data_IF_242585847370
#
_entry.id   IF_242585847370
#
_cell.length_a   1.000
_cell.length_b   1.000
_cell.length_c   1.000
_cell.angle_alpha   90.00
_cell.angle_beta   90.00
_cell.angle_gamma   90.00
#
_symmetry.space_group_name_H-M   'P 1'
#
loop_
_entity.id
_entity.type
_entity.pdbx_description
1 polymer ?
#
# COMPACT_ATOMS: atom_id res chain seq x y z
N UNK A 1 9.97 48.41 26.13
CA UNK A 1 9.85 47.17 26.05
C UNK A 1 10.49 46.10 24.30
N UNK A 2 11.44 46.53 23.71
CA UNK A 2 11.16 46.05 22.39
C UNK A 2 10.71 43.99 23.10
N UNK A 3 9.81 43.44 22.48
CA UNK A 3 10.03 42.42 21.68
C UNK A 3 11.04 41.78 21.13
N UNK A 4 12.31 41.18 21.51
CA UNK A 4 13.13 40.44 20.77
C UNK A 4 12.70 39.30 19.93
N UNK A 5 12.57 39.43 18.40
CA UNK A 5 11.80 38.68 17.37
C UNK A 5 12.42 37.09 17.96
N UNK A 6 11.67 35.89 18.08
CA UNK A 6 12.34 34.80 18.10
C UNK A 6 13.67 34.24 17.42
N UNK A 7 14.60 33.88 17.70
CA UNK A 7 15.69 32.92 16.92
C UNK A 7 15.21 32.48 15.98
N UNK A 8 15.49 31.89 14.69
CA UNK A 8 15.00 31.20 13.89
C UNK A 8 15.23 29.84 14.25
N UNK A 9 14.18 29.19 13.82
CA UNK A 9 14.25 27.47 14.38
C UNK A 9 15.26 26.92 13.04
N UNK A 10 16.52 25.80 13.73
CA UNK A 10 17.62 25.17 13.18
C UNK A 10 16.89 23.90 12.36
N UNK A 11 15.98 23.85 11.63
CA UNK A 11 15.41 22.74 10.89
C UNK A 11 16.52 22.01 9.68
N UNK A 12 16.12 20.57 10.10
CA UNK A 12 16.88 19.49 9.13
C UNK A 12 16.22 19.51 7.85
N UNK A 13 17.32 19.05 6.43
CA UNK A 13 17.19 18.97 5.40
C UNK A 13 16.09 18.52 4.92
N UNK A 14 15.47 17.26 5.57
CA UNK A 14 14.86 16.53 5.79
C UNK A 14 13.28 17.23 6.05
N UNK A 15 12.90 17.83 6.75
CA UNK A 15 12.59 19.05 7.30
C UNK A 15 11.54 19.74 6.37
N UNK A 16 13.13 20.45 5.67
CA UNK A 16 12.17 20.92 4.63
C UNK A 16 11.89 20.67 3.23
N UNK A 17 12.39 18.90 3.09
CA UNK A 17 11.92 18.50 2.20
C UNK A 17 10.20 18.30 1.85
N UNK A 18 10.00 17.74 3.34
CA UNK A 18 8.68 17.33 3.58
C UNK A 18 7.53 18.66 3.31
N UNK A 19 6.91 18.38 2.23
CA UNK A 19 5.39 19.46 1.54
C UNK A 19 4.39 19.04 2.64
N UNK A 20 3.55 19.67 2.73
CA UNK A 20 2.25 19.57 3.19
C UNK A 20 1.44 19.24 2.31
N UNK A 21 0.75 17.98 3.04
CA UNK A 21 0.33 16.78 2.08
C UNK A 21 -1.64 17.56 2.27
N UNK A 22 -1.63 17.73 0.51
CA UNK A 22 -3.09 18.01 0.00
C UNK A 22 -4.06 17.34 0.81
N UNK A 23 -4.11 16.03 0.90
CA UNK A 23 -4.91 15.22 1.42
C UNK A 23 -5.17 15.16 3.13
N UNK A 24 -4.36 15.74 3.73
CA UNK A 24 -4.73 16.21 5.10
C UNK A 24 -5.62 17.50 5.43
N UNK A 25 -5.59 18.77 4.22
CA UNK A 25 -6.27 19.34 4.19
C UNK A 25 -8.25 18.64 3.65
N UNK A 26 -8.22 18.11 2.51
CA UNK A 26 -9.11 17.37 1.91
C UNK A 26 -9.81 16.38 3.19
N UNK A 27 -9.45 15.47 4.38
CA UNK A 27 -9.67 14.53 4.62
C UNK A 27 -10.34 15.85 6.19
N UNK A 28 -9.75 16.61 6.06
CA UNK A 28 -10.02 17.90 7.68
C UNK A 28 -11.43 18.25 6.96
N UNK A 29 -11.15 18.71 5.77
CA UNK A 29 -12.36 19.42 5.26
C UNK A 29 -13.66 18.41 4.98
N UNK A 30 -13.50 17.48 4.94
CA UNK A 30 -14.75 16.29 5.01
C UNK A 30 -15.37 15.71 5.88
N UNK A 31 -14.40 15.67 7.21
CA UNK A 31 -14.67 15.07 8.41
C UNK A 31 -15.09 16.37 9.08
N UNK A 32 -14.61 17.53 9.07
CA UNK A 32 -14.90 18.73 9.93
C UNK A 32 -16.41 19.80 9.55
N UNK A 33 -16.85 19.22 8.28
CA UNK A 33 -18.11 19.81 7.35
C UNK A 33 -18.99 18.90 7.05
N UNK A 34 -20.09 18.59 7.75
CA UNK A 34 -20.89 18.12 7.78
C UNK A 34 -22.03 18.08 6.68
N UNK A 35 -22.10 19.40 6.01
CA UNK A 35 -23.32 19.54 4.77
C UNK A 35 -22.30 19.51 3.67
N UNK A 36 -20.81 18.51 3.22
CA UNK A 36 -20.02 18.80 2.14
C UNK A 36 -20.48 17.15 1.67
N UNK A 37 -20.52 17.34 0.34
CA UNK A 37 -20.47 15.52 -0.60
C UNK A 37 -19.38 15.67 -0.76
N UNK A 38 -18.55 15.31 -0.33
CA UNK A 38 -17.14 15.07 -0.31
C UNK A 38 -16.56 13.78 -1.66
N UNK A 39 -16.52 14.17 -2.29
CA UNK A 39 -15.87 12.96 -3.52
C UNK A 39 -14.58 12.98 -3.56
N UNK A 40 -13.97 13.77 -3.09
CA UNK A 40 -12.23 13.79 -3.20
C UNK A 40 -11.27 12.98 -2.16
N UNK A 41 -11.66 13.05 -0.75
CA UNK A 41 -11.31 12.34 -0.08
C UNK A 41 -11.65 10.89 0.31
N UNK A 42 -10.59 9.84 0.17
CA UNK A 42 -10.59 8.39 -0.30
C UNK A 42 -10.84 7.66 1.19
N UNK A 43 -11.88 8.19 1.78
CA UNK A 43 -12.69 7.43 3.33
C UNK A 43 -13.30 6.44 2.72
N UNK A 44 -13.09 5.48 3.50
CA UNK A 44 -13.85 4.02 3.93
C UNK A 44 -15.53 4.52 4.06
N UNK A 45 -16.56 4.11 2.76
CA UNK A 45 -17.97 4.47 3.97
C UNK A 45 -17.96 3.97 5.13
N UNK A 46 -18.44 4.82 6.30
CA UNK A 46 -18.77 4.94 7.16
C UNK A 46 -19.93 3.22 7.90
N UNK A 47 -20.83 3.23 6.48
CA UNK A 47 -21.95 2.19 7.32
C UNK A 47 -21.38 1.10 6.90
N UNK A 48 -20.26 0.76 6.58
CA UNK A 48 -19.78 -0.71 5.65
C UNK A 48 -18.67 -0.99 7.22
N UNK A 49 -18.70 0.06 8.05
CA UNK A 49 -17.33 -0.54 9.38
C UNK A 49 -18.20 -1.72 10.18
N UNK A 50 -17.07 -2.85 10.33
CA UNK A 50 -17.32 -3.81 10.60
C UNK A 50 -17.87 -3.69 12.44
N UNK A 51 -18.25 -2.94 12.75
CA UNK A 51 -18.81 -2.33 14.25
C UNK A 51 -19.17 -3.65 14.76
N UNK A 52 -20.38 -4.11 14.91
CA UNK A 52 -20.18 -5.85 16.13
C UNK A 52 -19.79 -6.61 15.20
N UNK A 53 -18.81 -7.12 14.27
CA UNK A 53 -17.44 -8.12 13.93
C UNK A 53 -16.39 -7.53 14.87
N UNK A 54 -16.23 -6.20 14.64
CA UNK A 54 -14.77 -5.69 16.05
C UNK A 54 -15.22 -6.08 17.25
N UNK A 55 -16.34 -5.64 18.37
CA UNK A 55 -17.47 -5.97 19.25
C UNK A 55 -16.99 -7.14 19.86
N UNK A 56 -17.71 -8.41 18.84
CA UNK A 56 -17.32 -9.63 18.94
C UNK A 56 -15.86 -10.35 19.35
N UNK A 57 -15.13 -10.25 18.13
CA UNK A 57 -13.80 -10.15 18.17
C UNK A 57 -12.87 -9.56 19.64
N UNK A 58 -13.49 -8.84 19.69
CA UNK A 58 -12.85 -8.00 21.06
C UNK A 58 -13.39 -8.96 22.15
N UNK A 59 -14.70 -9.01 22.05
CA UNK A 59 -14.94 -10.05 23.26
C UNK A 59 -14.62 -11.45 23.62
N UNK A 60 -14.06 -11.69 22.68
CA UNK A 60 -13.52 -12.94 22.29
C UNK A 60 -12.00 -12.98 22.67
N UNK A 61 -11.49 -12.48 22.60
CA UNK A 61 -9.90 -12.22 22.42
C UNK A 61 -9.95 -11.59 23.80
N UNK A 62 -10.51 -11.21 24.83
CA UNK A 62 -10.52 -10.85 26.23
C UNK A 62 -11.53 -11.52 27.28
N UNK A 63 -11.69 -12.81 26.29
CA UNK A 63 -12.66 -13.98 27.37
C UNK A 63 -11.68 -14.80 28.04
N UNK A 64 -10.32 -14.60 27.66
CA UNK A 64 -8.94 -15.58 28.32
C UNK A 64 -8.27 -14.43 29.26
N UNK A 65 -7.97 -14.68 30.56
CA UNK A 65 -7.27 -13.73 30.62
C UNK A 65 -5.69 -13.68 30.30
N UNK A 66 -5.13 -14.93 29.67
CA UNK A 66 -3.94 -15.13 29.16
C UNK A 66 -3.89 -14.48 27.95
N UNK A 67 -5.13 -15.00 27.05
CA UNK A 67 -4.48 -14.44 25.90
C UNK A 67 -5.07 -12.59 25.83
N UNK A 68 -5.55 -12.31 26.53
CA UNK A 68 -5.97 -10.41 26.77
C UNK A 68 -4.65 -10.04 27.32
N UNK A 69 -3.94 -10.58 28.22
CA UNK A 69 -2.40 -10.01 28.76
C UNK A 69 -1.70 -10.13 27.60
N UNK A 70 -1.67 -11.17 26.63
CA UNK A 70 -0.86 -10.97 25.77
C UNK A 70 -1.27 -10.20 24.45
N UNK A 71 -2.27 -9.73 24.21
CA UNK A 71 -2.75 -9.23 23.45
C UNK A 71 -2.55 -7.17 23.83
N UNK A 72 -2.42 -7.32 24.90
CA UNK A 72 -1.89 -5.70 25.40
C UNK A 72 -0.85 -5.96 25.90
N UNK A 73 0.16 -6.97 25.56
CA UNK A 73 1.70 -6.57 25.07
C UNK A 73 2.12 -6.12 24.14
N UNK A 74 3.29 -5.60 24.28
CA UNK A 74 4.11 -5.58 22.94
C UNK A 74 4.37 -6.98 21.97
N UNK A 75 4.67 -6.80 20.97
CA UNK A 75 4.70 -7.63 19.87
C UNK A 75 5.85 -7.45 19.39
N UNK A 76 6.14 -8.07 18.49
CA UNK A 76 7.87 -8.32 17.36
C UNK A 76 7.63 -6.97 16.18
N UNK A 77 8.63 -6.93 15.92
CA UNK A 77 8.99 -6.16 15.26
C UNK A 77 8.22 -5.83 13.76
N UNK A 78 8.71 -7.63 13.33
CA UNK A 78 8.25 -8.03 11.85
C UNK A 78 6.75 -8.14 12.47
N UNK A 79 6.22 -8.35 13.32
CA UNK A 79 4.81 -8.21 13.68
C UNK A 79 4.70 -9.70 14.23
N UNK A 80 3.07 -9.58 14.42
CA UNK A 80 2.59 -10.84 15.41
C UNK A 80 2.68 -12.27 14.09
N UNK A 81 3.23 -13.23 14.77
CA UNK A 81 3.18 -14.51 14.01
C UNK A 81 1.77 -14.84 13.78
N UNK A 82 0.96 -15.07 14.60
CA UNK A 82 -0.34 -15.13 14.15
C UNK A 82 -0.81 -14.47 12.56
N UNK A 83 -0.91 -12.95 13.10
CA UNK A 83 -1.33 -12.21 11.59
C UNK A 83 -0.57 -12.59 10.35
N UNK A 84 0.89 -13.01 10.71
CA UNK A 84 1.60 -13.13 9.72
C UNK A 84 1.66 -14.16 8.75
N UNK A 85 0.89 -15.62 9.19
CA UNK A 85 0.67 -16.93 9.45
C UNK A 85 -0.73 -16.53 8.21
N UNK A 86 -2.08 -15.94 8.85
CA UNK A 86 -2.95 -15.63 8.20
C UNK A 86 -3.16 -15.04 6.69
N UNK A 87 -2.10 -14.10 6.80
CA UNK A 87 -1.63 -13.14 5.51
C UNK A 87 -0.94 -14.07 4.51
N UNK A 88 -0.07 -14.74 4.93
CA UNK A 88 0.15 -16.27 3.63
C UNK A 88 -1.02 -16.89 3.07
N UNK A 89 -2.18 -16.69 4.10
CA UNK A 89 -3.37 -17.94 3.76
C UNK A 89 -4.31 -17.02 2.81
N UNK A 90 -4.58 -15.73 3.23
CA UNK A 90 -4.90 -14.79 2.61
C UNK A 90 -4.59 -14.55 0.64
N UNK A 91 -3.14 -13.55 0.79
CA UNK A 91 -2.54 -14.51 -0.18
C UNK A 91 -2.23 -15.14 -1.29
N UNK A 92 -2.36 -16.51 -0.53
CA UNK A 92 -2.51 -17.97 -1.26
C UNK A 92 -3.88 -18.33 -2.02
N UNK A 93 -4.87 -17.51 -1.51
CA UNK A 93 -5.67 -17.54 -1.78
C UNK A 93 -6.09 -16.20 -2.92
N UNK A 94 -5.78 -15.20 -2.64
CA UNK A 94 -5.64 -14.36 -3.66
C UNK A 94 -4.74 -14.36 -5.07
N UNK A 95 -3.83 -15.19 -4.79
CA UNK A 95 -3.29 -15.70 -6.23
C UNK A 95 -4.03 -16.62 -6.70
N UNK A 96 -4.99 -17.56 -6.45
CA UNK A 96 -6.01 -18.80 -6.19
C UNK A 96 -4.87 -20.20 -6.57
N UNK A 97 -4.11 -20.09 -5.19
CA UNK A 97 -3.66 -21.10 -5.01
C UNK A 97 -3.35 -21.75 -4.00
N UNK A 98 -2.48 -22.29 -3.11
CA UNK A 98 -2.26 -22.58 -1.58
C UNK A 98 -0.97 -21.98 -1.03
N UNK A 99 -0.85 -22.31 0.13
CA UNK A 99 0.55 -21.83 0.72
C UNK A 99 2.44 -21.98 0.75
N UNK A 100 1.82 -23.05 -0.33
CA UNK A 100 3.01 -24.07 -0.45
C UNK A 100 3.24 -23.51 -1.85
N UNK A 101 2.42 -22.81 -2.74
CA UNK A 101 2.48 -22.34 -4.22
C UNK A 101 3.37 -20.80 -3.92
N UNK A 102 3.08 -20.35 -2.85
CA UNK A 102 3.69 -19.20 -2.78
C UNK A 102 5.38 -19.07 -2.49
N UNK A 103 6.06 -20.42 -1.98
CA UNK A 103 7.72 -20.66 -1.90
C UNK A 103 8.30 -19.80 -0.79
N UNK A 104 7.30 -19.29 -0.09
CA UNK A 104 8.05 -18.04 0.78
C UNK A 104 7.35 -18.77 2.08
N UNK A 105 8.03 -18.18 3.41
CA UNK A 105 7.67 -17.87 4.91
C UNK A 105 7.11 -16.73 5.44
N UNK A 106 6.60 -17.01 6.32
CA UNK A 106 5.80 -15.91 7.22
C UNK A 106 7.22 -14.87 7.95
N UNK A 107 8.30 -14.99 7.51
CA UNK A 107 9.54 -14.48 7.95
C UNK A 107 9.77 -13.71 6.90
N UNK A 108 9.32 -13.37 5.63
CA UNK A 108 8.94 -12.80 4.14
C UNK A 108 7.70 -11.54 4.66
N UNK A 109 6.71 -11.90 5.56
CA UNK A 109 6.03 -10.85 5.91
C UNK A 109 6.17 -9.81 6.88
N UNK A 110 5.99 -8.72 6.49
CA UNK A 110 6.44 -7.57 7.65
C UNK A 110 5.20 -6.71 8.08
N UNK A 111 4.27 -7.16 9.13
CA UNK A 111 3.48 -6.14 9.40
C UNK A 111 3.46 -4.64 9.93
N UNK A 112 2.74 -3.79 9.51
CA UNK A 112 2.84 -2.35 9.50
C UNK A 112 1.54 -1.52 10.14
N UNK A 113 2.00 -0.37 10.36
CA UNK A 113 0.87 0.21 10.87
C UNK A 113 -0.06 1.70 9.89
N UNK A 114 -0.49 0.54 8.98
CA UNK A 114 -1.08 0.71 7.40
C UNK A 114 0.19 0.90 6.14
N UNK A 115 -0.12 0.42 5.40
CA UNK A 115 0.22 0.95 3.98
C UNK A 115 1.61 2.04 3.94
N UNK A 116 0.94 2.77 4.36
CA UNK A 116 1.64 4.59 4.83
C UNK A 116 3.09 4.57 5.34
N UNK A 117 3.23 3.95 6.49
CA UNK A 117 4.21 2.99 7.23
C UNK A 117 5.01 2.55 6.12
N UNK A 118 4.66 1.14 5.57
CA UNK A 118 5.67 0.47 5.08
C UNK A 118 5.99 1.08 3.46
N UNK A 119 5.30 2.05 2.94
CA UNK A 119 5.66 2.99 1.76
C UNK A 119 6.98 3.82 2.56
N UNK A 120 6.94 4.26 3.50
CA UNK A 120 8.03 5.49 4.48
C UNK A 120 9.08 4.42 4.56
N UNK A 121 9.38 3.21 5.37
CA UNK A 121 10.00 2.39 5.62
C UNK A 121 10.64 1.86 4.27
N UNK A 122 10.10 1.46 3.27
CA UNK A 122 10.75 0.88 1.91
C UNK A 122 11.52 2.10 1.27
N UNK A 123 10.77 3.41 1.77
CA UNK A 123 11.75 4.57 1.13
C UNK A 123 13.01 4.99 1.47
N UNK A 124 13.10 4.98 3.35
CA UNK A 124 13.70 5.14 4.13
C UNK A 124 15.04 4.03 3.84
N UNK A 125 14.55 3.06 3.73
CA UNK A 125 15.54 2.29 3.61
C UNK A 125 16.17 1.61 1.93
N UNK A 126 15.97 2.33 1.17
CA UNK A 126 16.48 2.40 -0.24
C UNK A 126 17.10 3.53 -0.85
N UNK A 127 16.57 4.59 -0.67
CA UNK A 127 16.87 5.79 -1.47
C UNK A 127 18.15 6.98 -0.02
N UNK A 128 18.93 7.23 -1.20
CA UNK A 128 19.59 8.09 -0.71
C UNK A 128 18.99 9.36 -1.41
N UNK A 129 19.11 10.89 -1.44
CA UNK A 129 19.02 11.91 -2.14
C UNK A 129 19.83 11.97 -3.12
N UNK A 130 18.58 11.77 -4.61
CA UNK A 130 18.75 12.05 -5.61
C UNK A 130 18.81 10.40 -6.54
N UNK A 131 18.69 9.18 -5.67
CA UNK A 131 18.37 8.07 -5.79
C UNK A 131 17.17 8.17 -6.79
N UNK A 132 16.45 7.30 -7.81
CA UNK A 132 15.72 7.47 -8.68
C UNK A 132 13.98 6.35 -8.43
N UNK A 133 13.29 6.50 -8.42
CA UNK A 133 11.78 5.99 -8.73
C UNK A 133 11.09 6.31 -9.47
N UNK A 134 10.60 5.23 -10.51
CA UNK A 134 9.90 5.41 -11.61
C UNK A 134 8.63 5.58 -11.31
N UNK A 135 7.21 5.98 -11.98
CA UNK A 135 5.90 5.88 -11.09
C UNK A 135 5.29 5.94 -12.35
N UNK A 136 3.99 5.94 -11.99
CA UNK A 136 3.07 5.75 -12.96
C UNK A 136 2.51 7.37 -13.03
N UNK A 137 1.86 7.61 -14.24
CA UNK A 137 1.38 9.24 -13.91
C UNK A 137 0.21 8.86 -14.54
N UNK A 138 -1.19 9.21 -13.93
CA UNK A 138 -0.86 9.61 -12.81
C UNK A 138 -0.50 8.77 -11.71
N UNK A 139 -0.45 8.59 -10.23
CA UNK A 139 -0.45 7.98 -9.46
C UNK A 139 -0.63 8.35 -8.31
N UNK A 140 -0.53 7.34 -6.93
CA UNK A 140 -1.09 7.42 -5.61
C UNK A 140 0.33 8.81 -4.95
N UNK A 141 -0.92 10.15 -5.11
CA UNK A 141 0.48 11.27 -4.92
C UNK A 141 1.38 11.27 -3.26
N UNK A 142 0.54 10.82 -2.36
CA UNK A 142 1.15 10.53 -0.78
C UNK A 142 2.45 10.06 -0.95
N UNK A 143 2.50 8.77 -1.56
CA UNK A 143 3.96 8.74 -1.68
C UNK A 143 4.98 8.93 -2.55
N UNK A 144 4.24 10.23 -3.36
CA UNK A 144 4.92 11.48 -3.98
C UNK A 144 5.71 12.44 -2.41
N UNK A 145 5.11 12.30 -2.06
CA UNK A 145 5.15 13.05 -0.74
C UNK A 145 6.49 11.79 0.12
N UNK A 146 6.22 11.66 0.71
CA UNK A 146 7.29 10.22 0.92
C UNK A 146 8.46 10.40 0.12
N UNK A 147 8.80 9.94 -0.83
CA UNK A 147 9.31 10.13 -1.91
C UNK A 147 10.66 11.51 -1.91
N UNK A 148 9.80 12.24 -2.11
CA UNK A 148 10.43 13.75 -1.63
C UNK A 148 10.64 14.00 -0.90
N UNK A 149 10.37 13.34 0.18
CA UNK A 149 10.76 13.82 1.82
C UNK A 149 12.32 12.56 1.93
N UNK A 150 12.43 11.86 1.19
CA UNK A 150 13.81 11.29 1.53
C UNK A 150 15.22 11.76 0.04
N UNK A 151 14.22 12.75 -0.90
CA UNK A 151 14.79 13.43 -1.39
C UNK A 151 15.14 13.32 -2.96
N UNK A 152 14.45 11.44 -2.82
CA UNK A 152 14.29 10.86 -4.62
C UNK A 152 13.79 11.73 -5.15
N UNK A 153 14.77 11.11 -6.49
CA UNK A 153 14.23 12.23 -8.03
C UNK A 153 12.88 10.81 -8.48
N UNK A 154 11.80 10.97 -8.42
CA UNK A 154 10.80 10.65 -9.36
C UNK A 154 10.70 11.00 -10.78
N UNK A 155 10.74 9.96 -11.75
CA UNK A 155 10.40 10.06 -12.79
C UNK A 155 9.08 9.28 -13.19
N UNK A 156 7.96 9.75 -13.87
CA UNK A 156 6.99 9.67 -14.18
C UNK A 156 6.72 8.93 -15.66
N UNK A 157 6.07 8.15 -15.22
CA UNK A 157 5.83 7.35 -16.37
C UNK A 157 4.45 6.77 -17.12
N UNK A 158 3.81 7.59 -18.24
CA UNK A 158 2.55 7.70 -19.04
C UNK A 158 1.52 6.09 -18.59
N UNK A 159 0.54 6.18 -18.48
CA UNK A 159 -0.50 5.58 -18.48
C UNK A 159 -1.18 5.40 -19.44
N UNK A 160 -1.75 4.14 -19.66
CA UNK A 160 -3.21 4.27 -20.52
C UNK A 160 -4.06 3.34 -19.67
N UNK A 161 -5.32 3.19 -20.37
CA UNK A 161 -6.23 1.75 -20.09
C UNK A 161 -5.92 0.68 -19.84
N UNK A 162 -4.30 0.02 -19.84
CA UNK A 162 -3.89 -1.15 -19.57
C UNK A 162 -3.47 -0.59 -18.13
N UNK A 163 -2.63 0.20 -17.64
CA UNK A 163 -2.20 1.02 -16.80
C UNK A 163 -0.66 1.15 -17.08
N UNK A 164 0.47 1.44 -16.54
CA UNK A 164 1.55 2.15 -17.02
C UNK A 164 2.24 1.57 -18.41
N UNK A 165 2.25 2.25 -19.27
CA UNK A 165 2.98 1.79 -20.46
C UNK A 165 4.62 1.41 -20.41
N UNK A 166 4.61 -0.39 -20.48
CA UNK A 166 5.75 -0.58 -19.99
C UNK A 166 7.11 -0.09 -21.35
N UNK A 167 6.81 0.10 -22.31
CA UNK A 167 7.55 0.67 -23.32
C UNK A 167 8.02 2.03 -22.84
N UNK A 168 7.62 2.73 -22.23
CA UNK A 168 7.99 4.00 -22.29
C UNK A 168 8.90 4.01 -20.65
N UNK A 169 8.30 3.25 -20.24
CA UNK A 169 9.32 2.69 -18.83
C UNK A 169 10.61 2.43 -19.41
N UNK A 170 10.88 1.52 -20.20
CA UNK A 170 11.86 0.44 -20.84
C UNK A 170 12.83 2.12 -21.81
N UNK A 171 12.17 2.88 -22.63
CA UNK A 171 12.89 3.92 -22.66
C UNK A 171 13.59 5.04 -22.09
N UNK A 172 12.95 5.21 -20.87
CA UNK A 172 13.54 6.09 -19.63
C UNK A 172 14.56 5.19 -18.86
N UNK A 173 14.27 3.74 -18.77
CA UNK A 173 15.60 2.73 -18.47
C UNK A 173 16.84 3.46 -19.13
N UNK A 174 16.50 3.62 -20.65
CA UNK A 174 17.89 3.43 -21.56
C UNK A 174 18.32 4.56 -21.33
N UNK A 175 17.77 6.26 -21.13
CA UNK A 175 18.26 7.27 -21.30
C UNK A 175 18.81 7.92 -19.96
N UNK A 176 18.38 6.88 -18.61
CA UNK A 176 19.56 6.89 -17.24
C UNK A 176 20.27 5.49 -17.47
N UNK A 177 20.15 5.11 -18.22
CA UNK A 177 21.71 4.08 -18.50
C UNK A 177 22.76 5.01 -18.95
N UNK A 178 22.01 5.63 -19.87
CA UNK A 178 22.99 6.15 -21.17
C UNK A 178 23.79 7.16 -20.53
N UNK A 179 23.31 8.22 -19.10
CA UNK A 179 23.70 8.89 -18.22
C UNK A 179 24.66 8.68 -17.34
N UNK A 180 24.88 6.80 -17.05
CA UNK A 180 25.59 6.13 -15.91
C UNK A 180 24.62 6.56 -14.81
N UNK A 181 23.70 6.35 -14.98
CA UNK A 181 22.66 6.80 -13.49
C UNK A 181 21.93 5.54 -13.17
N UNK A 182 22.14 4.20 -14.26
CA UNK A 182 21.33 3.15 -13.92
C UNK A 182 21.83 2.72 -12.55
N UNK A 183 22.67 2.85 -11.71
CA UNK A 183 22.90 2.43 -10.34
C UNK A 183 22.13 3.36 -9.36
N UNK A 184 21.21 4.07 -10.01
CA UNK A 184 20.62 5.23 -9.11
C UNK A 184 18.81 4.63 -9.16
N UNK A 185 18.63 3.94 -9.85
CA UNK A 185 17.74 3.42 -9.76
C UNK A 185 17.23 2.32 -8.90
N UNK A 186 16.56 2.70 -8.06
CA UNK A 186 15.66 1.80 -6.24
C UNK A 186 14.30 1.11 -6.84
N UNK A 187 13.71 1.88 -7.53
CA UNK A 187 12.11 1.21 -7.32
C UNK A 187 11.67 1.80 -8.58
N UNK A 188 10.28 0.99 -8.96
CA UNK A 188 9.34 1.20 -10.05
C UNK A 188 8.56 0.78 -8.95
N UNK A 189 7.14 1.69 -8.65
CA UNK A 189 6.06 2.25 -8.04
C UNK A 189 5.32 1.83 -8.63
N UNK A 190 4.09 0.96 -8.99
CA UNK A 190 2.69 1.05 -9.10
C UNK A 190 1.73 0.72 -8.70
N UNK A 191 0.44 0.98 -8.52
CA UNK A 191 -0.89 0.40 -7.93
C UNK A 191 -1.37 -0.46 -9.14
N UNK A 192 -1.35 -1.67 -8.56
CA UNK A 192 -1.59 -2.48 -9.66
C UNK A 192 -3.29 -3.15 -9.91
N UNK A 193 -4.10 -2.46 -9.08
CA UNK A 193 -5.52 -3.09 -8.85
C UNK A 193 -6.05 -1.39 -8.38
N UNK A 194 -6.77 -1.28 -9.28
CA UNK A 194 -7.58 -0.26 -9.38
C UNK A 194 -6.70 1.14 -8.81
N UNK A 195 -6.18 1.30 -9.61
CA UNK A 195 -5.04 2.61 -9.45
C UNK A 195 -5.65 4.08 -8.58
N UNK A 196 -4.81 4.40 -7.77
CA UNK A 196 -5.36 5.60 -7.19
C UNK A 196 -4.80 7.17 -7.85
N UNK A 197 -5.56 7.83 -9.13
CA UNK A 197 -6.47 8.34 -8.92
C UNK A 197 -7.08 7.41 -10.10
N UNK A 198 -6.93 6.89 -10.81
CA UNK A 198 -7.38 6.24 -12.69
C UNK A 198 -8.36 5.33 -12.67
N UNK A 199 -8.33 4.47 -11.10
CA UNK A 199 -9.16 3.50 -10.89
C UNK A 199 -9.11 2.12 -12.17
N UNK A 200 -7.79 2.22 -12.85
CA UNK A 200 -7.57 1.10 -14.01
C UNK A 200 -6.76 0.68 -13.26
N UNK A 201 -6.79 -1.12 -13.86
CA UNK A 201 -5.82 -2.25 -13.28
C UNK A 201 -5.11 -2.62 -14.50
N UNK A 202 -3.59 -2.48 -14.14
CA UNK A 202 -2.85 -2.67 -14.75
C UNK A 202 -2.69 -4.44 -15.47
N UNK A 203 -2.81 -4.44 -16.75
CA UNK A 203 -3.03 -5.88 -17.34
C UNK A 203 -2.36 -6.85 -17.13
N UNK A 204 -2.76 -8.24 -16.69
CA UNK A 204 -1.49 -9.35 -16.73
C UNK A 204 -0.43 -9.13 -17.83
N UNK A 205 -0.70 -8.87 -19.05
CA UNK A 205 0.89 -8.81 -19.77
C UNK A 205 1.63 -7.76 -19.64
N UNK A 206 1.36 -6.95 -19.15
CA UNK A 206 2.07 -5.23 -18.10
C UNK A 206 2.56 -6.01 -16.97
N UNK A 207 1.99 -6.52 -16.30
CA UNK A 207 2.81 -7.26 -14.71
C UNK A 207 3.80 -8.09 -14.98
N UNK A 208 3.82 -9.10 -15.90
CA UNK A 208 4.82 -10.01 -16.12
C UNK A 208 5.89 -9.27 -17.27
N UNK A 209 5.50 -7.86 -18.18
CA UNK A 209 6.38 -7.13 -18.97
C UNK A 209 7.51 -6.61 -17.55
N UNK A 210 6.80 -5.76 -16.58
CA UNK A 210 7.37 -5.04 -15.55
C UNK A 210 8.85 -5.93 -14.92
N UNK A 211 7.86 -6.98 -14.61
CA UNK A 211 9.08 -8.48 -13.64
C UNK A 211 10.13 -8.33 -14.85
N UNK A 212 9.68 -8.56 -16.09
CA UNK A 212 10.87 -9.07 -16.67
C UNK A 212 12.13 -7.55 -17.02
N UNK A 213 11.10 -6.64 -17.02
CA UNK A 213 11.99 -5.33 -17.29
C UNK A 213 12.98 -5.05 -16.11
N UNK A 214 11.98 -5.21 -14.93
CA UNK A 214 13.05 -4.37 -13.96
C UNK A 214 14.60 -5.89 -13.49
N UNK A 215 14.07 -7.20 -13.79
CA UNK A 215 15.58 -8.01 -14.19
C UNK A 215 16.27 -8.06 -15.11
N UNK A 216 15.97 -7.42 -16.00
CA UNK A 216 16.68 -7.25 -17.40
C UNK A 216 17.87 -5.78 -17.06
N UNK A 217 16.86 -5.26 -16.34
CA UNK A 217 18.12 -3.77 -15.93
C UNK A 217 18.48 -3.95 -14.48
N UNK A 218 18.12 -5.09 -14.16
CA UNK A 218 18.80 -4.95 -12.38
C UNK A 218 20.53 -5.36 -12.96
N UNK A 219 21.37 -4.57 -12.42
CA UNK A 219 22.60 -4.68 -13.03
C UNK A 219 23.50 -4.57 -11.69
N UNK A 220 24.31 -4.02 -11.57
CA UNK A 220 25.42 -3.76 -9.62
C UNK A 220 24.30 -3.80 -8.76
N UNK A 221 22.93 -3.18 -8.87
CA UNK A 221 21.82 -3.63 -7.71
C UNK A 221 20.63 -3.93 -8.49
N UNK A 222 19.64 -4.27 -7.78
CA UNK A 222 18.44 -4.58 -7.95
C UNK A 222 17.47 -3.70 -8.39
N UNK A 223 16.95 -3.55 -9.19
CA UNK A 223 15.60 -2.62 -9.51
C UNK A 223 14.40 -3.42 -9.07
N UNK A 224 13.65 -2.82 -7.61
CA UNK A 224 12.85 -3.69 -7.54
C UNK A 224 11.64 -3.05 -7.75
N UNK A 225 10.59 -3.57 -7.77
CA UNK A 225 9.08 -3.37 -7.72
C UNK A 225 8.00 -2.64 -6.63
N UNK A 226 7.84 -1.67 -6.40
CA UNK A 226 6.44 -2.20 -5.26
C UNK A 226 5.71 -1.95 -5.56
N UNK A 227 5.29 -3.20 -5.67
CA UNK A 227 3.37 -3.28 -6.11
C UNK A 227 2.74 -2.70 -4.85
N UNK A 228 1.63 -1.66 -5.05
CA UNK A 228 0.88 -0.90 -4.43
C UNK A 228 -0.26 -1.95 -4.66
N UNK A 229 -0.67 -2.88 -3.58
CA UNK A 229 -2.26 -4.01 -3.61
C UNK A 229 -3.19 -3.07 -2.90
N UNK A 230 -3.34 -2.01 -2.56
CA UNK A 230 -4.05 -1.54 -1.52
C UNK A 230 -5.86 -1.48 -1.68
N UNK A 231 -6.26 -1.70 -3.10
CA UNK A 231 -7.33 -2.21 -3.29
C UNK A 231 -7.56 -3.29 -4.18
N UNK A 232 -6.72 -4.35 -3.98
CA UNK A 232 -6.76 -5.81 -4.68
C UNK A 232 -8.11 -6.70 -4.49
N UNK A 233 -8.55 -6.47 -3.19
CA UNK A 233 -9.87 -7.41 -2.32
C UNK A 233 -11.02 -6.72 -2.96
N UNK A 234 -11.05 -5.56 -3.18
CA UNK A 234 -12.41 -4.82 -3.50
C UNK A 234 -12.66 -4.89 -5.42
N UNK A 235 -11.72 -5.93 -6.29
CA UNK A 235 -12.54 -6.01 -7.10
C UNK A 235 -14.09 -6.53 -7.65
N UNK A 236 -15.12 -5.85 -8.13
CA UNK A 236 -15.96 -5.78 -8.05
C UNK A 236 -16.32 -6.78 -9.67
N UNK A 237 -15.92 -6.92 -10.64
CA UNK A 237 -16.25 -7.37 -11.58
C UNK A 237 -14.97 -7.87 -12.48
N UNK A 238 -15.20 -9.24 -13.60
CA UNK A 238 -14.11 -9.93 -13.53
C UNK A 238 -13.55 -11.29 -12.68
N UNK A 239 -12.68 -11.73 -13.19
CA UNK A 239 -11.75 -13.24 -12.41
C UNK A 239 -10.83 -12.40 -11.38
N UNK A 240 -10.09 -12.90 -10.74
CA UNK A 240 -8.56 -12.61 -10.13
C UNK A 240 -7.89 -12.90 -10.93
N UNK A 241 -7.21 -11.47 -10.78
CA UNK A 241 -5.55 -11.43 -11.22
C UNK A 241 -4.61 -11.81 -10.54
N UNK A 242 -3.47 -12.42 -11.08
CA UNK A 242 -2.63 -12.39 -10.44
C UNK A 242 -1.35 -11.43 -10.01
N UNK A 243 -1.04 -10.80 -9.19
CA UNK A 243 -0.09 -10.01 -9.10
C UNK A 243 0.92 -10.33 -9.48
N UNK A 244 1.86 -8.55 -9.46
CA UNK A 244 3.23 -8.56 -10.07
C UNK A 244 4.20 -9.33 -9.43
N UNK A 245 3.72 -9.87 -7.88
CA UNK A 245 4.35 -10.30 -7.09
C UNK A 245 3.95 -11.59 -7.47
N UNK A 246 3.18 -11.87 -8.16
CA UNK A 246 3.01 -13.93 -8.42
C UNK A 246 3.36 -13.73 -9.95
N UNK A 247 3.69 -13.19 -10.76
CA UNK A 247 4.39 -13.14 -11.83
C UNK A 247 5.75 -13.61 -11.44
N UNK A 248 6.67 -13.18 -10.47
CA UNK A 248 8.20 -12.71 -10.25
C UNK A 248 8.64 -13.95 -9.48
N UNK A 249 9.05 -15.04 -10.66
CA UNK A 249 9.05 -16.44 -9.87
C UNK A 249 10.13 -16.86 -8.82
N UNK A 250 11.41 -15.56 -8.66
CA UNK A 250 11.98 -15.60 -7.93
C UNK A 250 11.98 -14.99 -6.06
N UNK A 251 11.06 -14.42 -6.28
CA UNK A 251 10.41 -13.37 -4.98
C UNK A 251 11.03 -12.56 -4.43
N UNK A 252 12.14 -11.85 -5.51
CA UNK A 252 13.37 -11.46 -5.02
C UNK A 252 13.11 -9.82 -5.59
N UNK A 253 12.49 -9.78 -6.95
CA UNK A 253 12.36 -8.45 -7.60
C UNK A 253 11.27 -7.85 -7.21
N UNK A 254 10.01 -8.33 -6.59
CA UNK A 254 8.37 -7.57 -6.63
C UNK A 254 8.71 -7.54 -4.50
N UNK A 255 8.09 -6.25 -4.25
CA UNK A 255 7.60 -5.82 -2.68
C UNK A 255 6.10 -5.89 -3.39
N UNK A 256 5.70 -6.63 -2.77
CA UNK A 256 3.97 -6.63 -2.01
C UNK A 256 3.85 -5.58 -1.32
N UNK A 257 3.10 -4.62 -1.09
CA UNK A 257 2.29 -3.65 0.07
C UNK A 257 1.02 -3.92 -0.20
N UNK A 258 0.15 -4.15 0.72
CA UNK A 258 -1.08 -4.58 1.37
C UNK A 258 -1.51 -3.68 2.16
N UNK A 259 -2.77 -3.22 2.47
CA UNK A 259 -3.43 -3.17 3.61
C UNK A 259 -4.80 -3.19 3.86
N UNK A 260 -5.29 -3.56 5.39
CA UNK A 260 -6.75 -3.87 5.81
C UNK A 260 -7.51 -2.23 5.71
N UNK A 261 -6.78 -1.15 5.26
CA UNK A 261 -7.89 -0.02 5.76
C UNK A 261 -9.03 0.15 4.78
N UNK A 262 -9.10 -0.51 3.51
CA UNK A 262 -10.25 -0.21 2.46
C UNK A 262 -10.89 -1.47 2.28
N UNK A 263 -10.52 -2.76 2.93
CA UNK A 263 -11.32 -3.91 3.27
C UNK A 263 -11.98 -4.27 4.63
N UNK A 264 -11.45 -3.75 5.57
CA UNK A 264 -11.58 -3.51 6.60
C UNK A 264 -12.24 -2.90 7.80
N UNK A 265 -11.15 -1.70 7.74
CA UNK A 265 -11.22 -0.23 8.94
C UNK A 265 -9.95 0.40 8.70
N UNK A 266 -10.14 1.35 8.28
CA UNK A 266 -9.06 2.55 7.95
C UNK A 266 -8.37 2.92 9.23
N UNK A 267 -9.26 2.45 10.44
CA UNK A 267 -8.92 2.59 12.26
C UNK A 267 -8.18 1.84 12.33
N UNK A 268 -7.67 0.67 11.85
CA UNK A 268 -7.37 -0.58 12.86
C UNK A 268 -5.68 -0.25 12.43
N UNK A 269 -5.46 0.19 11.44
CA UNK A 269 -3.91 0.94 11.51
C UNK A 269 -3.33 -0.93 10.75
N UNK A 270 -3.63 -1.55 10.00
CA UNK A 270 -2.54 -2.55 9.67
C UNK A 270 -2.70 -2.61 8.63
N UNK A 271 -1.36 -3.05 7.69
CA UNK A 271 -1.23 -3.40 6.53
C UNK A 271 0.63 -4.05 6.61
N UNK A 272 0.58 -4.85 5.65
CA UNK A 272 1.42 -5.67 5.31
C UNK A 272 2.57 -5.62 4.06
N UNK A 273 3.59 -6.02 4.19
CA UNK A 273 4.74 -6.36 3.09
C UNK A 273 4.92 -7.70 3.12
N UNK A 274 5.03 -8.02 1.73
CA UNK A 274 6.10 -9.34 1.10
C UNK A 274 7.49 -8.60 0.33
N UNK A 275 8.41 -9.32 1.13
CA UNK A 275 9.62 -8.64 0.91
C UNK A 275 10.39 -9.77 0.39
N UNK A 276 11.48 -9.53 -0.55
CA UNK A 276 12.44 -10.56 -0.74
C UNK A 276 13.61 -10.58 0.54
N UNK A 277 14.14 -11.77 0.70
CA UNK A 277 14.49 -11.98 1.69
C UNK A 277 15.84 -11.09 2.46
N UNK A 278 16.27 -10.70 1.36
CA UNK A 278 17.27 -9.76 1.80
C UNK A 278 17.21 -8.35 2.55
N UNK A 279 15.19 -8.23 2.26
CA UNK A 279 15.17 -6.58 2.59
C UNK A 279 14.49 -6.45 3.92
N UNK A 280 14.32 -8.31 4.39
CA UNK A 280 13.17 -8.28 5.48
C UNK A 280 14.17 -7.46 6.93
N UNK A 281 15.71 -7.96 6.65
CA UNK A 281 16.43 -7.38 7.81
C UNK A 281 16.68 -5.75 7.97
N UNK A 282 16.79 -5.04 7.29
CA UNK A 282 17.29 -3.47 6.63
C UNK A 282 15.99 -3.03 6.94
N UNK A 283 14.74 -3.73 6.69
CA UNK A 283 13.31 -2.98 6.41
C UNK A 283 13.30 -3.27 8.28
N UNK A 284 13.11 -4.31 8.71
CA UNK A 284 12.77 -4.41 10.20
C UNK A 284 13.79 -3.84 11.27
N UNK A 285 15.07 -3.32 10.84
CA UNK A 285 15.91 -2.57 11.16
C UNK A 285 15.44 -1.04 11.45
N UNK A 286 15.02 -0.75 10.74
CA UNK A 286 14.36 0.74 10.15
C UNK A 286 13.43 0.67 10.85
N UNK A 287 12.15 -0.20 10.94
CA UNK A 287 10.88 -0.05 11.68
C UNK A 287 11.08 -0.03 13.28
N UNK A 288 12.12 -0.84 13.63
CA UNK A 288 12.69 -1.13 14.95
C UNK A 288 12.85 0.32 15.53
N UNK A 289 13.45 1.42 14.69
CA UNK A 289 13.99 2.34 15.36
C UNK A 289 12.88 3.90 15.22
N UNK A 290 11.84 2.92 14.30
CA UNK A 290 10.44 3.55 14.80
C UNK A 290 9.58 3.60 15.06
N UNK A 291 8.87 2.92 15.40
CA UNK A 291 7.93 1.89 16.50
C UNK A 291 8.11 1.20 17.49
N UNK A 292 9.38 0.38 17.38
CA UNK A 292 9.38 -0.97 17.73
C UNK A 292 8.50 -2.31 17.52
N UNK A 293 7.27 -2.25 16.87
CA UNK A 293 5.98 -3.12 16.55
C UNK A 293 4.88 -2.36 16.51
N UNK A 294 4.38 -2.76 15.43
CA UNK A 294 3.02 -2.16 15.24
C UNK A 294 1.66 -2.10 16.17
N UNK A 295 0.90 -1.71 16.01
CA UNK A 295 -0.27 -2.12 17.51
C UNK A 295 -0.64 -3.60 17.36
N UNK A 296 -0.12 -4.09 18.48
CA UNK A 296 -0.59 -5.57 18.81
C UNK A 296 -1.44 -6.10 18.72
N UNK A 297 -2.56 -5.33 19.36
CA UNK A 297 -3.65 -5.55 19.90
C UNK A 297 -4.49 -5.80 18.55
N UNK A 298 -4.27 -4.44 17.56
CA UNK A 298 -5.02 -4.74 16.23
C UNK A 298 -4.62 -5.71 15.34
N UNK A 299 -3.19 -6.37 15.26
CA UNK A 299 -2.95 -7.24 14.99
C UNK A 299 -3.78 -8.78 15.40
N UNK A 300 -3.19 -9.35 16.49
CA UNK A 300 -4.51 -10.42 16.74
C UNK A 300 -6.21 -10.14 16.73
N UNK A 301 -6.47 -8.77 16.28
CA UNK A 301 -8.03 -9.13 16.52
C UNK A 301 -7.92 -8.98 15.00
N UNK A 302 -7.10 -8.55 13.65
CA UNK A 302 -7.14 -9.15 12.21
C UNK A 302 -7.07 -10.32 12.30
N UNK A 303 -6.13 -11.21 13.03
CA UNK A 303 -5.55 -12.82 13.23
C UNK A 303 -6.93 -13.22 12.97
N UNK A 304 -7.42 -12.91 14.19
CA UNK A 304 -8.73 -13.62 14.73
C UNK A 304 -10.20 -13.46 13.72
N UNK A 305 -10.48 -12.48 13.22
CA UNK A 305 -11.17 -11.91 11.88
C UNK A 305 -10.75 -12.99 10.58
N UNK A 306 -9.73 -13.19 10.04
CA UNK A 306 -9.05 -13.84 9.07
C UNK A 306 -9.22 -15.52 9.61
N UNK A 307 -8.73 -16.28 10.59
CA UNK A 307 -8.78 -17.44 11.03
C UNK A 307 -10.24 -17.90 10.85
N UNK A 308 -11.41 -16.97 11.41
CA UNK A 308 -12.74 -17.53 11.53
C UNK A 308 -13.45 -17.57 10.58
N UNK A 309 -12.70 -17.00 9.45
CA UNK A 309 -13.50 -16.80 8.43
C UNK A 309 -14.35 -15.30 8.06
N UNK A 310 -14.37 -14.91 8.97
CA UNK A 310 -15.30 -13.53 9.38
C UNK A 310 -15.18 -12.27 8.37
N UNK A 311 -13.61 -12.07 8.71
CA UNK A 311 -13.22 -11.36 7.51
C UNK A 311 -13.85 -11.46 6.58
N UNK A 312 -13.79 -12.31 5.71
CA UNK A 312 -13.94 -12.91 3.99
C UNK A 312 -15.54 -12.65 3.83
N UNK A 313 -16.01 -12.92 4.85
CA UNK A 313 -17.57 -12.76 4.48
C UNK A 313 -18.26 -10.92 4.78
N UNK A 314 -16.90 -10.31 5.31
CA UNK A 314 -16.83 -8.74 5.18
C UNK A 314 -16.62 -8.19 4.54
N UNK A 315 -15.41 -8.07 3.43
CA UNK A 315 -15.13 -8.20 2.57
C UNK A 315 -16.03 -8.64 1.35
N UNK A 316 -16.87 -9.64 1.34
CA UNK A 316 -18.02 -9.70 0.48
C UNK A 316 -18.98 -8.64 0.65
N UNK A 317 -19.46 -8.86 1.92
CA UNK A 317 -20.61 -7.47 2.01
C UNK A 317 -20.28 -5.68 1.54
N UNK A 318 -18.72 -5.38 1.45
CA UNK A 318 -18.33 -4.74 1.27
C UNK A 318 -18.44 -4.47 -0.33
N UNK A 319 -17.59 -5.40 -0.96
CA UNK A 319 -17.60 -5.93 -2.56
C UNK A 319 -19.14 -5.57 -3.02
N UNK A 320 -20.29 -5.78 -2.38
CA UNK A 320 -21.60 -5.75 -3.00
C UNK A 320 -22.05 -4.03 -2.55
N UNK A 321 -21.82 -4.25 -1.36
CA UNK A 321 -21.89 -2.28 -1.17
C UNK A 321 -21.35 -1.43 -2.41
N UNK A 322 -20.15 -1.72 -2.43
CA UNK A 322 -19.17 -0.77 -3.83
C UNK A 322 -19.63 -0.49 -4.82
N UNK A 323 -20.56 -1.94 -5.34
CA UNK A 323 -20.84 -2.29 -6.67
C UNK A 323 -22.01 -1.83 -6.97
N UNK A 324 -22.98 -1.57 -6.01
CA UNK A 324 -24.11 -0.69 -5.64
C UNK A 324 -24.00 0.50 -5.95
N UNK A 325 -22.63 1.52 -5.18
CA UNK A 325 -22.27 2.74 -5.02
C UNK A 325 -21.81 3.21 -6.25
N UNK A 326 -21.00 2.44 -6.87
CA UNK A 326 -20.51 2.67 -8.40
C UNK A 326 -21.17 2.92 -9.58
N UNK A 327 -22.53 1.38 -9.34
CA UNK A 327 -22.99 1.74 -10.72
C UNK A 327 -24.30 2.54 -10.50
N UNK A 328 -24.45 3.28 -9.03
CA UNK A 328 -25.61 4.38 -9.40
C UNK A 328 -24.38 5.26 -9.72
N UNK A 329 -22.92 5.79 -9.60
CA UNK A 329 -22.45 6.88 -9.62
C UNK A 329 -22.36 6.84 -10.87
N UNK A 330 -22.21 5.70 -11.86
CA UNK A 330 -21.79 5.61 -13.55
C UNK A 330 -23.15 5.96 -14.09
N UNK A 331 -24.45 5.81 -13.35
CA UNK A 331 -25.79 6.16 -13.84
C UNK A 331 -25.89 7.32 -14.04
N UNK A 332 -25.13 8.18 -12.89
CA UNK A 332 -25.81 9.68 -13.18
C UNK A 332 -24.47 10.44 -13.39
N UNK A 333 -23.58 9.84 -13.99
CA UNK A 333 -22.47 10.28 -14.62
C UNK A 333 -23.46 9.84 -16.42
N UNK A 334 -23.65 9.17 -16.24
CA UNK A 334 -24.29 8.80 -17.93
C UNK A 334 -25.72 9.71 -18.37
N UNK A 335 -26.23 10.24 -17.13
CA UNK A 335 -27.41 11.25 -16.82
C UNK A 335 -27.53 12.22 -17.04
N UNK A 336 -26.45 12.98 -16.39
CA UNK A 336 -26.02 14.31 -15.99
C UNK A 336 -24.72 14.76 -17.17
N UNK A 337 -24.00 13.79 -17.66
CA UNK A 337 -22.88 14.27 -17.93
C UNK A 337 -21.93 13.79 -19.40
N UNK A 338 -23.18 12.79 -20.37
CA UNK A 338 -23.16 12.25 -21.47
C UNK A 338 -22.63 12.89 -22.50
N UNK A 339 -22.87 14.45 -22.21
CA UNK A 339 -23.19 15.43 -23.20
C UNK A 339 -21.71 16.17 -23.28
N UNK A 340 -20.56 15.92 -22.41
CA UNK A 340 -19.00 15.83 -22.06
C UNK A 340 -18.10 15.76 -22.57
N UNK A 341 -17.69 16.11 -23.63
CA UNK A 341 -16.28 15.59 -24.13
C UNK A 341 -14.73 14.66 -22.94
N UNK A 342 -14.80 13.68 -23.00
CA UNK A 342 -13.75 12.73 -21.92
C UNK A 342 -12.62 13.35 -22.67
#
# INVERSE_FOLDING_TARGET
MSLTEPLPLGLSRRAAWAREQAISYLMAQAVENRDVVSLAAGLVDEQTLPVELCRALTAELFSDDQRARAALQYGTTPGAESLRQEVLRLLARLEGGTTEDLRISAEQVVLTAGSQQLLSLVADTLFDPGDICFVSAPTYFVFLGVLNGVGARTIAIPSDNDGMIVDALAAELQVVADRGELDRVKLIYVVSDFENPSGICLSAERRKQLVALAEIWSARQRIHILEDAAYRELRYDGGPLPSIWGYDQSRESVILAQTFSKSFSPGVRVGFGIFPRGLVGPVCNRKGNEDFGSPHLNQLLIAEALRSGRYEQHVESVRQGYRRKRDAFLAALDEHFADLPG
#
